data_IF_813296273688
#
_entry.id   IF_813296273688
#
_cell.length_a   1.000
_cell.length_b   1.000
_cell.length_c   1.000
_cell.angle_alpha   90.00
_cell.angle_beta   90.00
_cell.angle_gamma   90.00
#
_symmetry.space_group_name_H-M   'P 1'
#
loop_
_entity.id
_entity.type
_entity.pdbx_description
1 polymer ?
#
# COMPACT_ATOMS: atom_id res chain seq x y z
N UNK A 1 -31.23 -4.82 50.00
CA UNK A 1 -30.35 -4.19 49.48
C UNK A 1 -29.80 -5.37 48.26
N UNK A 2 -29.62 -4.29 46.57
CA UNK A 2 -29.76 -4.61 45.46
C UNK A 2 -28.66 -4.57 45.20
N UNK A 3 -27.95 -6.06 45.00
CA UNK A 3 -26.58 -6.38 44.67
C UNK A 3 -26.83 -6.15 42.74
N UNK A 4 -26.04 -4.85 42.38
CA UNK A 4 -25.59 -4.61 41.05
C UNK A 4 -24.53 -5.72 40.41
N UNK A 5 -25.10 -6.69 40.42
CA UNK A 5 -23.81 -7.40 39.48
C UNK A 5 -23.24 -6.80 38.47
N UNK A 6 -22.04 -6.96 38.78
CA UNK A 6 -20.74 -6.78 38.05
C UNK A 6 -21.17 -6.37 35.99
N UNK A 7 -21.90 -5.65 35.62
CA UNK A 7 -22.13 -5.45 34.28
C UNK A 7 -21.02 -5.93 33.65
N UNK A 8 -21.38 -7.00 32.74
CA UNK A 8 -21.07 -7.57 31.69
C UNK A 8 -20.23 -6.97 31.14
N UNK A 9 -18.53 -6.69 31.17
CA UNK A 9 -17.53 -6.30 30.29
C UNK A 9 -17.77 -6.49 28.81
N UNK A 10 -18.56 -5.97 28.51
CA UNK A 10 -18.43 -5.77 26.71
C UNK A 10 -17.42 -5.89 26.01
N UNK A 11 -17.31 -6.99 25.34
CA UNK A 11 -15.63 -7.18 24.46
C UNK A 11 -15.38 -6.16 23.92
N UNK A 12 -14.12 -5.23 23.98
CA UNK A 12 -14.19 -4.09 23.37
C UNK A 12 -13.94 -3.95 22.11
N UNK A 13 -13.89 -4.96 21.13
CA UNK A 13 -13.64 -5.91 19.77
C UNK A 13 -15.16 -6.29 19.98
N UNK A 14 -16.03 -6.43 20.15
CA UNK A 14 -17.77 -7.09 19.66
C UNK A 14 -18.07 -6.25 18.50
N UNK A 15 -18.13 -7.02 17.26
CA UNK A 15 -18.69 -6.74 16.15
C UNK A 15 -17.53 -6.08 15.28
N UNK A 16 -16.37 -6.71 15.75
CA UNK A 16 -14.95 -6.02 14.67
C UNK A 16 -15.01 -6.83 13.61
N UNK A 17 -15.43 -8.58 13.55
CA UNK A 17 -15.38 -8.92 12.47
C UNK A 17 -16.94 -8.79 11.12
N UNK A 18 -17.94 -8.42 11.83
CA UNK A 18 -18.93 -7.51 10.74
C UNK A 18 -18.39 -6.04 10.59
N UNK A 19 -17.65 -5.12 11.26
CA UNK A 19 -17.58 -4.10 11.49
C UNK A 19 -16.41 -4.13 9.63
N UNK A 20 -15.27 -4.82 9.90
CA UNK A 20 -14.29 -5.58 8.61
C UNK A 20 -14.91 -5.96 7.56
N UNK A 21 -15.69 -6.52 7.53
CA UNK A 21 -16.67 -7.11 6.79
C UNK A 21 -17.49 -6.49 5.75
N UNK A 22 -18.07 -5.18 6.03
CA UNK A 22 -18.52 -4.21 5.85
C UNK A 22 -17.63 -3.20 5.02
N UNK A 23 -16.57 -2.70 5.91
CA UNK A 23 -15.69 -1.77 5.34
C UNK A 23 -15.03 -2.30 4.03
N UNK A 24 -14.90 -3.39 4.18
CA UNK A 24 -14.20 -4.13 2.91
C UNK A 24 -15.23 -4.07 1.87
N UNK A 25 -16.54 -4.41 1.71
CA UNK A 25 -17.44 -4.29 1.29
C UNK A 25 -17.71 -3.02 0.73
N UNK A 26 -17.37 -1.93 0.96
CA UNK A 26 -17.42 -0.51 1.12
C UNK A 26 -16.46 -0.21 0.31
N UNK A 27 -15.17 -0.62 0.66
CA UNK A 27 -13.75 0.20 0.04
C UNK A 27 -13.66 -0.89 -1.52
N UNK A 28 -13.89 -2.15 -1.50
CA UNK A 28 -13.37 -3.23 -2.47
C UNK A 28 -13.03 -2.06 -3.95
N UNK A 29 -14.11 -1.27 -4.64
CA UNK A 29 -13.83 -0.48 -5.53
C UNK A 29 -12.81 0.11 -5.56
N UNK A 30 -13.02 0.94 -4.26
CA UNK A 30 -12.06 1.69 -4.06
C UNK A 30 -10.36 1.29 -4.18
N UNK A 31 -10.09 0.36 -3.37
CA UNK A 31 -9.40 -0.53 -3.32
C UNK A 31 -7.98 -0.90 -4.71
N UNK A 32 -9.35 -1.89 -5.52
CA UNK A 32 -9.42 -2.39 -7.04
C UNK A 32 -8.92 -1.12 -7.54
N UNK A 33 -9.39 0.26 -7.69
CA UNK A 33 -9.04 0.92 -8.50
C UNK A 33 -7.67 1.98 -8.51
N UNK A 34 -7.44 1.31 -6.83
CA UNK A 34 -5.91 1.76 -6.92
C UNK A 34 -4.79 0.48 -7.25
N UNK A 35 -4.97 -0.30 -6.94
CA UNK A 35 -4.43 -2.05 -6.57
C UNK A 35 -3.88 -2.29 -8.55
N UNK A 36 -4.92 -2.43 -9.28
CA UNK A 36 -5.14 -2.81 -10.70
C UNK A 36 -3.79 -1.97 -11.04
N UNK A 37 -4.34 -0.83 -11.67
CA UNK A 37 -3.01 0.04 -12.11
C UNK A 37 -1.77 0.31 -11.80
N UNK A 38 -1.24 -0.32 -10.45
CA UNK A 38 -0.30 -0.56 -9.92
C UNK A 38 0.60 -1.61 -10.53
N UNK A 39 -0.22 -2.63 -10.10
CA UNK A 39 0.39 -4.10 -10.55
C UNK A 39 0.06 -3.66 -12.41
N UNK A 40 -0.34 -3.44 -12.98
CA UNK A 40 -0.41 -2.84 -14.49
C UNK A 40 1.02 -2.46 -14.60
N UNK A 41 1.42 -1.01 -13.91
CA UNK A 41 2.62 -0.50 -13.73
C UNK A 41 4.10 -1.25 -13.85
N UNK A 42 3.73 -2.28 -12.81
CA UNK A 42 4.80 -3.35 -12.50
C UNK A 42 4.80 -4.31 -13.22
N UNK A 43 3.52 -4.75 -13.97
CA UNK A 43 3.82 -5.55 -15.39
C UNK A 43 4.22 -4.72 -16.21
N UNK A 44 4.52 -3.90 -16.86
CA UNK A 44 5.18 -2.81 -17.76
C UNK A 44 6.86 -3.21 -17.73
N UNK A 45 7.23 -4.01 -16.24
CA UNK A 45 8.72 -3.90 -16.48
C UNK A 45 9.51 -4.04 -17.88
N UNK A 46 9.03 -5.44 -18.72
CA UNK A 46 9.78 -5.26 -19.78
C UNK A 46 10.01 -4.91 -20.86
N UNK A 47 9.08 -3.77 -20.73
CA UNK A 47 8.99 -2.42 -21.63
C UNK A 47 10.51 -2.15 -21.85
N UNK A 48 11.25 -1.94 -20.76
CA UNK A 48 12.88 -1.69 -20.78
C UNK A 48 13.50 -2.71 -21.67
N UNK A 49 13.25 -4.00 -21.92
CA UNK A 49 13.80 -5.19 -22.27
C UNK A 49 13.85 -4.96 -23.73
N UNK A 50 12.41 -4.20 -24.37
CA UNK A 50 12.38 -3.96 -26.08
C UNK A 50 13.14 -2.87 -26.38
N UNK A 51 13.14 -1.71 -25.68
CA UNK A 51 14.04 -0.72 -26.05
C UNK A 51 15.05 -0.69 -25.95
N UNK A 52 16.01 -1.12 -24.54
CA UNK A 52 17.57 -1.70 -24.32
C UNK A 52 17.74 -3.04 -24.29
N UNK A 53 18.17 -3.67 -25.06
CA UNK A 53 18.26 -4.87 -24.94
C UNK A 53 19.26 -5.44 -24.52
N UNK A 54 21.06 -4.46 -24.30
CA UNK A 54 22.04 -4.82 -24.18
C UNK A 54 22.57 -3.68 -22.93
N UNK A 55 23.11 -4.10 -21.92
CA UNK A 55 24.28 -3.13 -21.25
C UNK A 55 24.75 -2.04 -22.28
N UNK A 56 25.37 -2.81 -23.35
CA UNK A 56 25.96 -1.46 -23.87
C UNK A 56 24.90 -0.46 -24.32
N UNK A 57 23.22 -0.73 -24.60
CA UNK A 57 22.92 -0.08 -25.41
C UNK A 57 21.89 0.76 -24.14
N UNK A 58 22.20 0.35 -23.18
CA UNK A 58 21.84 1.04 -21.70
C UNK A 58 22.99 2.14 -21.01
N UNK A 59 24.28 2.09 -21.73
CA UNK A 59 25.33 2.55 -21.10
C UNK A 59 25.03 4.19 -21.34
N UNK A 60 24.60 5.50 -22.39
CA UNK A 60 24.64 6.24 -22.70
C UNK A 60 23.09 6.76 -21.58
N UNK A 61 22.31 6.25 -21.54
CA UNK A 61 21.13 6.53 -20.93
C UNK A 61 21.66 6.59 -19.66
N UNK A 62 21.97 5.45 -18.81
CA UNK A 62 22.57 5.29 -17.79
C UNK A 62 23.54 6.47 -17.04
N UNK A 63 24.52 7.11 -18.10
CA UNK A 63 25.22 7.80 -17.72
C UNK A 63 24.79 9.44 -17.75
N UNK A 64 23.75 9.33 -18.64
CA UNK A 64 22.60 10.15 -18.35
C UNK A 64 21.99 10.85 -16.96
N UNK A 65 21.45 9.77 -16.79
CA UNK A 65 20.54 9.98 -16.32
C UNK A 65 21.30 9.94 -14.91
N UNK A 66 22.30 9.67 -14.52
CA UNK A 66 23.21 9.43 -13.40
C UNK A 66 23.55 10.91 -13.09
N UNK A 67 23.80 11.81 -14.16
CA UNK A 67 24.73 13.33 -14.25
C UNK A 67 22.90 14.12 -14.14
N UNK A 68 21.78 13.72 -14.58
CA UNK A 68 20.75 14.82 -14.16
C UNK A 68 20.37 14.86 -13.04
N UNK A 69 20.54 16.64 -12.07
CA UNK A 69 20.26 16.25 -10.33
C UNK A 69 18.54 15.97 -10.49
N UNK A 70 18.09 16.27 -11.68
CA UNK A 70 16.14 16.15 -11.41
C UNK A 70 16.09 14.73 -11.17
N UNK A 71 16.27 14.01 -11.65
CA UNK A 71 16.30 12.34 -12.00
C UNK A 71 17.07 11.75 -10.41
N UNK A 72 17.92 12.22 -10.11
CA UNK A 72 18.56 12.41 -8.78
C UNK A 72 17.80 12.63 -7.40
N UNK A 73 17.34 13.52 -7.51
CA UNK A 73 16.35 14.13 -6.77
C UNK A 73 14.74 12.90 -6.72
N UNK A 74 14.72 12.44 -7.79
CA UNK A 74 13.13 12.22 -7.56
C UNK A 74 13.52 10.92 -7.38
N UNK A 75 14.47 9.97 -7.83
CA UNK A 75 14.84 8.26 -8.25
C UNK A 75 15.77 8.04 -7.24
N UNK A 76 16.70 8.97 -6.83
CA UNK A 76 17.95 8.99 -6.39
C UNK A 76 18.97 8.23 -7.61
N UNK A 77 19.98 7.77 -7.38
CA UNK A 77 21.54 7.84 -7.75
C UNK A 77 21.10 6.08 -8.69
N UNK A 78 20.60 5.91 -9.93
CA UNK A 78 20.71 4.73 -10.69
C UNK A 78 22.01 3.57 -10.00
N UNK A 79 21.88 3.00 -10.09
CA UNK A 79 22.90 1.97 -10.10
C UNK A 79 23.40 1.18 -10.84
N UNK A 80 24.57 0.86 -10.81
CA UNK A 80 25.21 -0.25 -11.97
C UNK A 80 25.03 -1.81 -11.85
N UNK A 81 25.44 -2.51 -12.43
CA UNK A 81 25.88 -2.16 -13.85
C UNK A 81 24.74 -1.96 -14.78
N UNK A 82 23.21 -1.08 -14.42
CA UNK A 82 21.65 -0.34 -15.13
C UNK A 82 21.14 -1.61 -15.48
N UNK A 83 21.04 -3.11 -15.11
CA UNK A 83 20.38 -4.40 -15.04
C UNK A 83 18.48 -3.34 -15.44
N UNK A 84 17.57 -4.44 -16.01
CA UNK A 84 16.47 -4.09 -16.03
C UNK A 84 15.56 -4.25 -14.70
N UNK A 85 16.25 -5.06 -13.78
CA UNK A 85 15.35 -5.16 -12.37
C UNK A 85 16.08 -3.66 -11.59
N UNK A 86 17.43 -3.13 -11.98
CA UNK A 86 17.62 -1.92 -11.21
C UNK A 86 16.87 -0.45 -11.99
N UNK A 87 17.05 -0.80 -13.19
CA UNK A 87 16.01 0.37 -14.22
C UNK A 87 14.74 0.19 -13.28
N UNK A 88 14.30 -0.92 -13.35
CA UNK A 88 12.46 -0.82 -13.30
C UNK A 88 12.10 -0.25 -11.34
N UNK A 89 13.66 -0.95 -10.64
CA UNK A 89 13.38 -0.74 -9.21
C UNK A 89 13.34 1.29 -9.06
N UNK A 90 14.40 1.49 -10.19
CA UNK A 90 14.95 2.89 -9.84
C UNK A 90 13.58 3.90 -10.35
N UNK A 91 12.72 3.15 -11.53
CA UNK A 91 11.78 4.09 -11.98
C UNK A 91 10.33 3.80 -11.73
N UNK A 92 9.98 2.52 -12.28
CA UNK A 92 8.48 1.99 -11.62
C UNK A 92 8.46 1.75 -10.41
N UNK A 93 9.63 1.08 -9.38
CA UNK A 93 9.67 1.35 -8.13
C UNK A 93 8.95 3.11 -7.62
N UNK A 94 10.05 3.60 -7.79
CA UNK A 94 9.68 4.88 -7.28
C UNK A 94 8.47 5.26 -7.36
N UNK A 95 7.50 5.28 -8.17
CA UNK A 95 6.05 5.63 -8.90
C UNK A 95 4.92 4.45 -7.78
N UNK A 96 5.15 3.33 -7.88
CA UNK A 96 5.02 2.28 -7.30
C UNK A 96 4.97 2.75 -5.49
N UNK A 97 6.02 3.30 -5.10
CA UNK A 97 6.13 3.64 -3.95
C UNK A 97 5.39 4.90 -3.60
N UNK A 98 5.14 5.71 -4.17
CA UNK A 98 4.85 7.20 -4.02
C UNK A 98 2.97 6.98 -4.29
N UNK A 99 2.80 6.05 -5.48
CA UNK A 99 1.33 5.95 -5.31
C UNK A 99 0.91 5.04 -4.09
N UNK A 100 1.35 4.38 -4.15
CA UNK A 100 1.13 3.28 -2.77
C UNK A 100 1.08 4.01 -1.23
N UNK A 101 2.35 5.44 -1.05
CA UNK A 101 1.85 6.00 0.16
C UNK A 101 0.40 6.86 0.21
N UNK A 102 0.25 7.12 -1.15
CA UNK A 102 -0.75 8.20 -1.30
C UNK A 102 -2.26 7.62 -1.06
N UNK A 103 -2.08 5.91 -1.81
CA UNK A 103 -3.18 5.25 -1.58
C UNK A 103 -3.88 4.83 0.27
N UNK A 104 -2.71 4.60 0.69
CA UNK A 104 -2.41 4.35 2.50
C UNK A 104 -2.94 5.54 2.91
N UNK A 105 -2.59 6.60 2.58
CA UNK A 105 -2.81 7.99 3.24
C UNK A 105 -4.59 8.21 2.75
N UNK A 106 -5.23 8.72 2.03
CA UNK A 106 -6.02 8.91 1.52
C UNK A 106 -7.44 7.88 1.79
N UNK A 107 -7.11 6.87 1.52
CA UNK A 107 -7.94 5.25 1.97
C UNK A 107 -8.15 5.30 3.94
N UNK A 108 -6.81 5.12 4.28
CA UNK A 108 -6.87 5.74 5.88
C UNK A 108 -7.33 7.14 6.15
N UNK A 109 -7.67 8.08 5.98
CA UNK A 109 -7.92 9.79 6.17
C UNK A 109 -9.46 9.18 5.62
N UNK A 110 -9.84 8.89 4.15
CA UNK A 110 -11.07 8.54 4.11
C UNK A 110 -12.24 7.79 5.42
N UNK A 111 -11.46 6.61 5.60
CA UNK A 111 -12.26 5.91 6.23
C UNK A 111 -12.39 6.99 7.66
N UNK A 112 -11.11 6.75 8.37
CA UNK A 112 -11.76 7.76 9.48
C UNK A 112 -12.17 8.70 9.87
N UNK A 113 -12.26 9.82 8.73
CA UNK A 113 -12.74 10.86 8.74
C UNK A 113 -14.56 10.94 8.28
N UNK A 114 -14.64 10.14 7.08
CA UNK A 114 -16.24 9.79 6.36
C UNK A 114 -17.19 9.33 7.01
N UNK A 115 -16.65 8.19 7.69
CA UNK A 115 -17.14 7.64 9.11
C UNK A 115 -17.76 8.32 10.15
N UNK A 116 -17.09 9.29 10.75
CA UNK A 116 -17.39 10.29 11.39
C UNK A 116 -18.67 11.31 10.59
N UNK A 117 -18.06 11.85 9.63
CA UNK A 117 -19.01 12.71 8.93
C UNK A 117 -20.74 12.27 8.73
N UNK A 118 -20.55 10.78 8.16
CA UNK A 118 -21.72 10.36 8.27
C UNK A 118 -22.43 9.59 9.16
N UNK A 119 -21.85 10.32 10.47
CA UNK A 119 -22.59 9.50 11.91
C UNK A 119 -22.33 7.85 11.78
N UNK A 120 -21.69 6.93 11.60
CA UNK A 120 -21.84 5.53 11.23
C UNK A 120 -20.89 4.80 12.81
N UNK A 121 -20.18 6.04 13.11
CA UNK A 121 -19.60 6.01 14.54
C UNK A 121 -21.03 5.30 15.53
N UNK A 122 -21.76 6.21 15.47
CA UNK A 122 -22.81 6.61 16.43
C UNK A 122 -23.55 5.11 16.46
N UNK A 123 -23.59 5.16 14.86
CA UNK A 123 -24.85 3.79 14.19
C UNK A 123 -24.01 2.75 15.13
N UNK A 124 -22.79 2.43 14.83
CA UNK A 124 -21.96 1.20 15.59
C UNK A 124 -22.05 1.46 17.15
N UNK A 125 -22.17 2.20 17.61
CA UNK A 125 -21.76 2.21 18.88
C UNK A 125 -23.12 1.74 19.82
N UNK A 126 -24.09 2.24 18.75
CA UNK A 126 -25.86 2.14 18.97
C UNK A 126 -26.42 0.77 18.82
N UNK A 127 -25.02 0.12 17.76
CA UNK A 127 -25.48 -1.53 17.27
C UNK A 127 -24.91 -2.13 18.32
N UNK A 128 -24.12 -1.12 19.59
CA UNK A 128 -23.73 -2.42 20.42
C UNK A 128 -22.53 -3.02 20.69
N UNK A 129 -21.61 -2.23 19.39
CA UNK A 129 -20.49 -2.66 18.66
C UNK A 129 -18.94 -2.26 20.00
N UNK A 130 -17.97 -3.06 20.16
CA UNK A 130 -16.91 -2.68 21.16
C UNK A 130 -16.12 -0.79 20.57
N UNK A 131 -15.76 -0.76 22.09
CA UNK A 131 -15.28 1.01 21.36
C UNK A 131 -14.09 1.15 20.26
N UNK A 132 -13.43 0.03 20.20
CA UNK A 132 -12.31 0.28 19.35
C UNK A 132 -12.82 -0.03 18.14
N UNK A 133 -14.27 -0.94 17.54
CA UNK A 133 -14.07 -1.32 16.38
C UNK A 133 -14.50 0.12 15.36
N UNK A 134 -15.31 0.85 15.36
CA UNK A 134 -14.86 2.10 14.67
C UNK A 134 -13.21 2.66 14.25
N UNK A 135 -12.15 2.62 14.79
CA UNK A 135 -10.95 2.97 14.79
C UNK A 135 -9.94 1.45 13.87
N UNK A 136 -10.26 0.33 15.01
CA UNK A 136 -9.74 -0.98 14.08
C UNK A 136 -10.13 -1.02 13.04
N UNK A 137 -11.66 -1.84 12.58
CA UNK A 137 -11.99 -1.80 11.42
C UNK A 137 -11.81 -1.46 10.29
N UNK A 138 -11.49 0.02 9.68
CA UNK A 138 -11.11 0.79 9.02
C UNK A 138 -9.32 0.52 9.01
N UNK A 139 -8.80 0.22 10.31
CA UNK A 139 -6.88 0.82 9.80
C UNK A 139 -6.73 -1.12 9.40
N UNK A 140 -7.74 -2.07 10.40
CA UNK A 140 -6.96 -3.42 9.54
C UNK A 140 -7.34 -3.61 7.83
N UNK A 141 -8.44 -3.24 7.60
CA UNK A 141 -8.89 -3.03 5.77
C UNK A 141 -8.16 -2.50 5.10
N UNK A 142 -7.45 -1.26 5.73
CA UNK A 142 -6.16 -0.57 4.41
C UNK A 142 -4.91 -1.17 5.25
N UNK A 143 -4.05 -1.73 6.23
CA UNK A 143 -3.71 -2.73 6.51
C UNK A 143 -3.54 -4.49 5.47
N UNK A 144 -4.74 -4.39 5.40
CA UNK A 144 -4.71 -6.11 4.71
C UNK A 144 -4.86 -5.31 2.94
N UNK A 145 -5.15 -4.06 2.20
CA UNK A 145 -5.43 -3.61 0.82
C UNK A 145 -3.48 -3.68 0.98
N UNK A 146 -3.15 -3.09 1.81
CA UNK A 146 -1.73 -2.79 1.25
C UNK A 146 -1.22 -4.04 0.88
N UNK A 147 -1.02 -5.26 2.06
CA UNK A 147 -0.58 -6.63 2.17
C UNK A 147 -0.83 -7.11 1.12
N UNK A 148 -2.12 -7.12 0.38
CA UNK A 148 -2.95 -7.48 -1.02
C UNK A 148 -1.56 -7.39 -1.95
N UNK A 149 -1.65 -6.04 -2.31
CA UNK A 149 -1.25 -5.08 -3.00
C UNK A 149 0.14 -5.34 -3.21
N UNK A 150 1.37 -5.57 -2.13
CA UNK A 150 2.29 -6.11 -2.32
C UNK A 150 2.58 -7.14 -2.54
N UNK A 151 1.92 -8.40 -2.13
CA UNK A 151 1.93 -9.75 -2.07
C UNK A 151 1.76 -9.97 -3.60
N UNK A 152 1.16 -9.29 -4.53
CA UNK A 152 0.23 -9.16 -6.02
C UNK A 152 1.49 -8.59 -6.75
N UNK A 153 2.10 -7.45 -6.44
CA UNK A 153 3.24 -7.00 -6.56
C UNK A 153 4.59 -8.03 -6.63
N UNK A 154 4.68 -8.51 -5.79
CA UNK A 154 5.64 -9.65 -5.66
C UNK A 154 5.58 -10.93 -6.61
N UNK A 155 4.05 -11.11 -6.99
CA UNK A 155 3.74 -12.42 -7.65
C UNK A 155 4.16 -11.68 -9.31
N UNK A 156 3.35 -10.51 -9.49
CA UNK A 156 3.72 -10.02 -10.76
C UNK A 156 4.75 -9.92 -10.61
N UNK A 157 6.06 -9.43 -10.49
CA UNK A 157 7.14 -9.34 -10.90
C UNK A 157 7.87 -10.78 -10.39
N UNK A 158 7.84 -11.88 -9.85
CA UNK A 158 7.86 -12.75 -9.74
C UNK A 158 7.87 -13.88 -11.09
N UNK A 159 6.53 -13.33 -11.37
CA UNK A 159 6.23 -14.33 -13.15
C UNK A 159 6.75 -13.82 -13.96
N UNK A 160 7.48 -12.35 -14.17
CA UNK A 160 7.89 -11.58 -15.07
C UNK A 160 9.76 -12.22 -15.24
N UNK A 161 9.94 -12.71 -14.04
CA UNK A 161 11.66 -13.42 -14.24
C UNK A 161 11.04 -14.74 -15.29
N UNK A 162 10.91 -15.44 -15.47
CA UNK A 162 10.33 -16.06 -17.02
C UNK A 162 10.74 -15.59 -17.91
N UNK A 163 10.36 -14.22 -18.29
CA UNK A 163 10.50 -13.28 -19.43
C UNK A 163 11.52 -12.53 -19.50
N UNK A 164 12.45 -12.36 -17.79
CA UNK A 164 13.21 -11.44 -18.40
C UNK A 164 14.56 -12.04 -17.47
N UNK A 165 15.35 -12.61 -18.10
CA UNK A 165 16.71 -13.00 -17.49
C UNK A 165 17.43 -12.20 -16.34
N UNK A 166 17.04 -10.57 -16.33
CA UNK A 166 18.03 -9.99 -15.39
C UNK A 166 17.04 -10.00 -14.04
N UNK A 167 15.82 -10.39 -14.29
CA UNK A 167 14.97 -9.93 -13.39
C UNK A 167 15.06 -11.23 -12.18
N UNK A 168 15.23 -10.53 -10.60
CA UNK A 168 15.36 -12.22 -9.79
C UNK A 168 14.17 -12.56 -8.42
N UNK A 169 13.90 -13.78 -8.30
CA UNK A 169 12.75 -14.16 -7.32
C UNK A 169 12.93 -13.37 -5.72
N UNK A 170 14.08 -12.87 -5.71
CA UNK A 170 14.76 -12.18 -4.13
C UNK A 170 14.48 -10.88 -4.19
N UNK A 171 14.47 -10.01 -5.72
CA UNK A 171 14.82 -8.36 -6.07
C UNK A 171 12.73 -7.86 -5.99
N UNK A 172 12.23 -9.21 -6.70
CA UNK A 172 11.04 -8.96 -6.53
C UNK A 172 9.66 -8.72 -5.52
N UNK A 173 10.55 -10.09 -4.46
CA UNK A 173 10.51 -9.74 -3.24
C UNK A 173 10.59 -9.19 -2.35
N UNK A 174 11.87 -8.36 -2.44
CA UNK A 174 12.62 -7.33 -2.11
C UNK A 174 11.73 -5.55 -2.38
N UNK A 175 11.25 -6.02 -3.45
CA UNK A 175 10.26 -4.80 -3.74
C UNK A 175 8.87 -4.78 -3.46
N UNK A 176 7.87 -5.67 -2.80
CA UNK A 176 7.07 -6.35 -2.37
C UNK A 176 7.26 -6.01 -1.13
N UNK A 177 7.93 -6.19 -0.38
CA UNK A 177 8.58 -6.28 0.79
C UNK A 177 8.37 -4.44 1.09
N UNK A 178 9.34 -3.67 0.32
CA UNK A 178 9.53 -1.66 0.05
C UNK A 178 7.72 -1.81 0.38
N UNK A 179 7.31 -2.35 -0.97
CA UNK A 179 5.68 -1.52 -0.80
C UNK A 179 5.17 -1.83 0.36
N UNK A 180 5.02 -3.08 1.23
CA UNK A 180 4.37 -3.42 2.62
C UNK A 180 4.81 -2.32 3.49
N UNK A 181 6.02 -2.19 3.79
CA UNK A 181 6.20 -1.15 4.52
C UNK A 181 5.90 0.17 4.33
N UNK A 182 6.51 1.01 3.28
CA UNK A 182 5.92 2.10 2.57
C UNK A 182 4.21 2.21 2.94
N UNK A 183 3.54 1.32 2.71
CA UNK A 183 2.41 1.71 2.36
C UNK A 183 1.58 1.14 4.15
N UNK A 184 1.92 0.34 5.03
CA UNK A 184 1.69 0.54 6.58
C UNK A 184 2.07 1.87 7.38
N UNK A 185 3.72 2.48 7.15
CA UNK A 185 3.89 3.09 7.34
C UNK A 185 2.99 4.65 6.92
N UNK A 186 2.83 4.92 5.84
CA UNK A 186 1.93 5.82 5.71
C UNK A 186 0.22 5.86 5.70
N UNK A 187 -0.01 4.64 6.30
CA UNK A 187 -1.64 4.43 6.82
C UNK A 187 -1.65 4.38 8.17
N UNK A 188 -0.45 3.91 8.78
CA UNK A 188 -0.14 4.14 10.12
C UNK A 188 -0.16 5.54 10.83
N UNK A 189 0.56 6.76 10.00
CA UNK A 189 1.05 8.00 10.04
C UNK A 189 -0.56 8.97 9.78
N UNK A 190 -1.43 8.14 8.35
CA UNK A 190 -2.83 8.90 8.28
C UNK A 190 -3.56 8.54 9.49
N UNK A 191 -3.35 6.91 10.04
CA UNK A 191 -4.04 6.89 11.58
C UNK A 191 -3.81 7.79 12.64
N UNK A 192 -2.58 7.91 12.87
CA UNK A 192 -2.00 8.83 13.97
C UNK A 192 -2.41 10.39 13.80
N UNK A 193 -2.39 11.01 12.21
CA UNK A 193 -3.03 11.94 12.15
C UNK A 193 -4.36 12.30 12.05
N UNK A 194 -5.13 11.17 11.91
CA UNK A 194 -6.79 11.36 12.71
C UNK A 194 -6.86 11.34 13.41
N UNK A 195 -6.14 10.79 14.79
CA UNK A 195 -6.57 11.04 15.90
C UNK A 195 -6.46 12.00 16.66
N UNK A 196 -5.45 12.30 16.21
CA UNK A 196 -4.69 13.85 16.59
C UNK A 196 -6.16 15.07 16.54
N UNK A 197 -6.30 14.52 15.03
CA UNK A 197 -7.12 16.01 14.81
C UNK A 197 -8.48 15.85 15.40
N UNK A 198 -8.98 14.67 16.25
CA UNK A 198 -10.05 14.42 17.07
C UNK A 198 -9.81 14.74 18.47
N UNK A 199 -8.64 15.10 18.52
CA UNK A 199 -8.19 15.66 20.09
C UNK A 199 -8.29 16.81 20.22
#
# INVERSE_FOLDING_TARGET
MNGVGPRPRSSRLRGLGQAVRLTLRRLRLQALAWVLPLWALAAATPSYASVYPSLSSRAALIAAMRQTPGTRLLYGVLPLPGTIGQLAQWEIGTYLLVCTGLMAVLMTCRMLRTDEDEGLVEVLRGAGAGRWVPFLAPVLVVFGVVAVHAAGTGVVMTALTGRVKELTVSGAWALAGTVAVVGWAFAGAGAAASQLARS
#
